data_IF_143181537651
#
_entry.id   IF_143181537651
#
_cell.length_a   1.000
_cell.length_b   1.000
_cell.length_c   1.000
_cell.angle_alpha   90.00
_cell.angle_beta   90.00
_cell.angle_gamma   90.00
#
_symmetry.space_group_name_H-M   'P 1'
#
loop_
_entity.id
_entity.type
_entity.pdbx_description
1 polymer ?
#
# COMPACT_ATOMS: atom_id res chain seq x y z
N UNK A 1 -13.33 -5.94 -25.62
CA UNK A 1 -12.39 -5.17 -24.44
C UNK A 1 -11.09 -5.78 -23.98
N UNK A 2 -9.88 -5.20 -23.66
CA UNK A 2 -9.07 -5.26 -23.19
C UNK A 2 -8.70 -5.17 -21.58
N UNK A 3 -8.04 -5.86 -21.10
CA UNK A 3 -7.66 -6.44 -19.39
C UNK A 3 -6.59 -7.24 -19.17
N UNK A 4 -6.18 -6.79 -18.00
CA UNK A 4 -4.59 -7.77 -17.47
C UNK A 4 -4.46 -6.92 -15.89
N UNK A 5 -3.77 -7.85 -15.35
CA UNK A 5 -3.22 -7.60 -14.06
C UNK A 5 -1.68 -6.58 -14.15
N UNK A 6 -1.86 -5.32 -13.31
CA UNK A 6 -0.73 -4.93 -13.22
C UNK A 6 -0.20 -4.39 -12.13
N UNK A 7 0.80 -4.97 -11.62
CA UNK A 7 1.66 -5.10 -9.87
C UNK A 7 1.96 -4.03 -9.78
N UNK A 8 2.02 -3.39 -8.65
CA UNK A 8 2.96 -1.47 -8.82
C UNK A 8 3.27 -2.28 -7.53
N UNK A 9 5.52 -2.07 -8.19
CA UNK A 9 6.76 -2.29 -7.44
C UNK A 9 7.72 -1.03 -6.92
N UNK A 10 8.01 -1.17 -6.14
CA UNK A 10 9.23 -0.54 -6.02
C UNK A 10 9.88 0.00 -4.48
N UNK A 11 10.90 0.55 -4.19
CA UNK A 11 10.81 0.71 -2.77
C UNK A 11 10.00 1.23 -1.58
N UNK A 12 10.29 1.38 -0.40
CA UNK A 12 9.15 1.76 0.23
C UNK A 12 9.35 3.71 0.22
N UNK A 13 7.94 4.21 0.13
CA UNK A 13 7.86 5.70 0.22
C UNK A 13 7.70 5.75 -1.29
N UNK A 14 7.84 5.49 -2.23
CA UNK A 14 8.21 5.98 -3.88
C UNK A 14 6.71 6.48 -3.78
N UNK A 15 5.23 6.16 -3.42
CA UNK A 15 3.95 6.53 -3.91
C UNK A 15 3.29 5.49 -3.87
N UNK A 16 3.57 4.10 -3.72
CA UNK A 16 2.74 3.25 -4.79
C UNK A 16 1.55 3.54 -4.36
N UNK A 17 0.83 3.19 -2.95
CA UNK A 17 -0.26 3.31 -2.47
C UNK A 17 -0.98 4.52 -2.73
N UNK A 18 -0.21 5.87 -2.96
CA UNK A 18 -0.64 7.04 -3.40
C UNK A 18 -1.35 6.92 -4.56
N UNK A 19 -0.19 6.22 -5.82
CA UNK A 19 -0.62 5.97 -7.42
C UNK A 19 -1.78 4.93 -7.21
N UNK A 20 -2.07 4.34 -6.86
CA UNK A 20 -3.40 3.29 -6.48
C UNK A 20 -4.67 3.76 -6.23
N UNK A 21 -4.66 4.81 -5.30
CA UNK A 21 -5.82 5.48 -4.53
C UNK A 21 -6.11 6.33 -5.41
N UNK A 22 -5.14 7.07 -6.46
CA UNK A 22 -5.34 8.22 -7.24
C UNK A 22 -6.12 8.12 -8.18
N UNK A 23 -5.51 6.46 -9.04
CA UNK A 23 -5.94 5.73 -10.05
C UNK A 23 -7.63 5.74 -9.84
N UNK A 24 -7.64 4.91 -8.62
CA UNK A 24 -8.86 4.66 -7.86
C UNK A 24 -10.51 5.34 -7.60
N UNK A 25 -9.17 6.51 -7.42
CA UNK A 25 -10.28 7.67 -7.39
C UNK A 25 -10.76 7.62 -5.80
N UNK A 26 -10.38 6.89 -5.13
CA UNK A 26 -10.91 6.81 -3.32
C UNK A 26 -10.00 5.83 -2.99
N UNK A 27 -10.11 6.20 -1.73
CA UNK A 27 -8.79 5.23 -0.54
C UNK A 27 -8.91 3.94 -0.46
N UNK A 28 -8.44 3.21 -1.14
CA UNK A 28 -8.17 1.46 -1.27
C UNK A 28 -6.83 1.42 -0.05
N UNK A 29 -6.26 1.72 -0.20
CA UNK A 29 -4.96 1.71 0.48
C UNK A 29 -4.61 2.98 1.88
N UNK A 30 -3.72 2.35 2.97
CA UNK A 30 -3.30 3.93 3.78
C UNK A 30 -2.54 4.28 2.83
N UNK A 31 -1.33 5.38 3.54
CA UNK A 31 -0.20 5.94 2.83
C UNK A 31 0.28 6.63 4.16
N UNK A 32 1.34 6.70 4.27
CA UNK A 32 2.66 7.15 5.42
C UNK A 32 3.83 7.15 5.05
N UNK A 33 4.72 7.98 5.51
CA UNK A 33 6.02 7.89 5.67
C UNK A 33 6.90 7.16 5.76
N UNK A 34 6.48 5.98 6.39
CA UNK A 34 7.18 5.18 7.30
C UNK A 34 6.79 3.83 6.50
N UNK A 35 8.70 3.42 6.53
CA UNK A 35 8.45 2.21 6.52
C UNK A 35 7.46 0.66 6.43
N UNK A 36 7.24 -0.17 6.11
CA UNK A 36 6.28 -1.34 6.03
C UNK A 36 5.05 -0.45 6.28
N UNK A 37 4.52 0.18 5.43
CA UNK A 37 3.08 1.05 5.54
C UNK A 37 2.39 0.08 4.95
N UNK A 38 2.21 -0.52 3.81
CA UNK A 38 1.39 -1.69 2.94
C UNK A 38 2.16 -2.70 3.45
N UNK A 39 1.20 -3.95 3.99
CA UNK A 39 1.38 -5.15 3.96
C UNK A 39 1.02 -6.21 3.59
N UNK A 40 -0.26 -6.01 2.85
CA UNK A 40 -0.57 -7.02 1.97
C UNK A 40 -0.52 -6.30 0.22
N UNK A 41 -1.11 -7.66 -0.35
CA UNK A 41 -1.58 -6.67 -2.00
C UNK A 41 -3.08 -6.63 -1.67
N UNK A 42 -2.73 -5.06 -1.93
CA UNK A 42 -4.33 -4.69 -2.63
C UNK A 42 -4.69 -4.71 -3.73
N UNK A 43 -5.96 -5.11 -4.19
CA UNK A 43 -6.10 -4.77 -5.46
C UNK A 43 -7.23 -3.72 -5.77
N UNK A 44 -6.99 -3.09 -6.91
CA UNK A 44 -7.51 -2.13 -7.27
C UNK A 44 -7.93 -2.47 -8.89
N UNK A 45 -9.60 -3.06 -9.00
CA UNK A 45 -10.50 -3.03 -10.11
C UNK A 45 -10.73 -1.93 -10.82
N UNK A 46 -10.15 -1.64 -11.70
CA UNK A 46 -10.47 -0.09 -12.59
C UNK A 46 -10.46 -0.98 -14.06
N UNK A 47 -12.44 -0.35 -14.18
CA UNK A 47 -13.33 -0.83 -15.05
C UNK A 47 -13.84 1.04 -15.97
N UNK A 48 -13.45 0.65 -17.25
CA UNK A 48 -14.14 1.76 -17.97
C UNK A 48 -14.88 1.19 -19.32
N UNK A 49 -15.27 1.62 -20.21
CA UNK A 49 -16.25 0.60 -21.43
C UNK A 49 -15.52 -0.07 -22.02
N UNK A 50 -13.92 0.13 -21.73
CA UNK A 50 -13.42 -1.08 -23.09
C UNK A 50 -12.26 -1.91 -22.51
N UNK A 51 -12.23 -1.51 -21.20
CA UNK A 51 -11.02 -2.02 -20.33
C UNK A 51 -11.16 -2.68 -19.09
N UNK A 52 -10.77 -3.72 -18.37
CA UNK A 52 -10.85 -4.03 -17.02
C UNK A 52 -9.06 -4.09 -16.30
N UNK A 53 -8.81 -3.34 -15.51
CA UNK A 53 -7.16 -3.38 -15.24
C UNK A 53 -7.41 -3.93 -13.73
N UNK A 54 -6.77 -4.75 -13.01
CA UNK A 54 -6.42 -5.01 -11.98
C UNK A 54 -5.53 -4.99 -11.62
N UNK A 55 -5.05 -3.85 -11.22
CA UNK A 55 -3.72 -2.75 -9.90
C UNK A 55 -3.73 -3.96 -8.45
N UNK A 56 -2.35 -3.98 -8.71
CA UNK A 56 -2.14 -4.73 -6.97
C UNK A 56 -0.94 -3.98 -6.63
N UNK A 57 -1.38 -3.23 -5.25
CA UNK A 57 -0.43 -2.69 -4.88
C UNK A 57 0.06 -3.50 -3.73
N UNK A 58 1.90 -3.28 -3.82
CA UNK A 58 2.57 -4.41 -2.98
C UNK A 58 3.43 -4.07 -2.36
N UNK A 59 3.58 -4.88 -0.91
CA UNK A 59 4.27 -4.22 0.17
C UNK A 59 5.97 -3.60 -0.69
N UNK A 60 6.78 -2.32 0.33
CA UNK A 60 7.46 -1.87 -0.33
C UNK A 60 8.84 -2.48 0.09
N UNK A 61 9.59 -2.81 -1.07
CA UNK A 61 10.65 -3.93 -1.19
C UNK A 61 11.73 -3.25 -0.54
N UNK A 62 12.23 -3.77 0.68
CA UNK A 62 13.35 -3.33 1.49
C UNK A 62 14.31 -4.52 2.35
N UNK A 63 15.30 -4.04 3.03
CA UNK A 63 16.06 -5.50 3.42
C UNK A 63 15.33 -5.68 4.74
N UNK A 64 15.11 -7.07 4.60
CA UNK A 64 14.42 -7.59 5.71
C UNK A 64 15.05 -7.61 7.14
N UNK A 65 14.49 -7.21 8.37
CA UNK A 65 15.16 -7.83 9.44
C UNK A 65 14.25 -8.47 10.34
N UNK A 66 13.36 -9.01 9.79
CA UNK A 66 12.54 -9.97 10.67
C UNK A 66 11.27 -10.99 9.99
N UNK A 67 11.05 -11.89 10.43
CA UNK A 67 10.11 -12.54 9.97
C UNK A 67 9.06 -11.72 9.12
N UNK A 68 8.36 -10.94 9.51
CA UNK A 68 7.50 -10.34 8.73
C UNK A 68 8.00 -9.54 7.16
N UNK A 69 9.34 -8.87 7.85
CA UNK A 69 9.63 -8.19 6.36
C UNK A 69 10.37 -9.00 5.53
N UNK A 70 10.39 -10.84 5.61
CA UNK A 70 10.80 -11.31 4.48
C UNK A 70 9.25 -12.20 4.03
N UNK A 71 8.69 -12.00 4.53
CA UNK A 71 7.13 -12.39 4.31
C UNK A 71 6.55 -11.15 3.30
N UNK A 72 6.18 -9.94 3.41
CA UNK A 72 6.33 -8.59 3.03
C UNK A 72 7.03 -9.08 1.28
N UNK A 73 8.30 -8.81 1.74
CA UNK A 73 9.19 -8.88 0.44
C UNK A 73 8.88 -9.91 -0.84
N UNK A 74 8.90 -11.68 0.33
CA UNK A 74 7.97 -12.82 -0.57
C UNK A 74 6.67 -12.09 -1.63
N UNK A 75 5.45 -11.40 -0.72
CA UNK A 75 4.64 -11.08 -1.73
C UNK A 75 4.88 -10.43 -2.23
N UNK A 76 5.95 -9.11 -2.36
CA UNK A 76 6.00 -8.54 -3.46
C UNK A 76 6.70 -8.42 -4.57
N UNK A 77 7.54 -9.65 -4.70
CA UNK A 77 7.98 -10.86 -5.63
C UNK A 77 7.25 -11.61 -6.09
N UNK A 78 5.81 -12.42 -5.28
CA UNK A 78 5.36 -13.03 -6.13
C UNK A 78 3.79 -12.34 -7.09
N UNK A 79 4.02 -10.96 -6.77
CA UNK A 79 3.04 -9.80 -7.23
C UNK A 79 4.22 -9.76 -8.80
N UNK A 80 5.10 -9.95 -8.67
CA UNK A 80 5.92 -9.37 -9.87
C UNK A 80 5.59 -10.77 -11.55
N UNK A 81 5.08 -11.46 -10.52
CA UNK A 81 4.27 -12.31 -11.87
C UNK A 81 3.57 -12.46 -13.31
N UNK A 82 2.69 -11.28 -12.45
CA UNK A 82 1.98 -10.43 -13.20
C UNK A 82 2.42 -9.73 -14.64
N UNK A 83 1.07 -9.56 -15.42
CA UNK A 83 1.38 -9.60 -16.98
C UNK A 83 2.01 -7.96 -17.05
N UNK A 84 2.31 -7.06 -16.49
CA UNK A 84 3.23 -5.88 -16.53
C UNK A 84 3.38 -5.37 -14.98
N UNK A 85 4.72 -4.85 -14.68
CA UNK A 85 4.85 -4.39 -13.40
C UNK A 85 5.21 -2.92 -13.69
N UNK A 86 4.22 -2.29 -13.10
CA UNK A 86 4.53 -0.94 -13.05
C UNK A 86 5.66 -0.47 -11.69
N UNK A 87 7.33 -0.13 -12.08
CA UNK A 87 8.23 -0.02 -11.51
C UNK A 87 8.12 1.33 -11.32
N UNK A 88 7.80 1.41 -9.92
CA UNK A 88 7.63 3.39 -9.18
C UNK A 88 9.18 3.51 -8.94
N UNK A 89 9.40 4.76 -9.06
CA UNK A 89 10.93 5.33 -8.44
C UNK A 89 10.74 6.33 -8.34
N UNK A 90 11.32 7.08 -6.83
CA UNK A 90 11.08 8.40 -6.21
C UNK A 90 11.96 9.31 -7.34
N UNK A 91 12.01 9.84 -8.30
CA UNK A 91 12.78 10.48 -8.94
C UNK A 91 13.34 11.74 -8.13
N UNK A 92 12.59 12.37 -6.89
CA UNK A 92 13.16 13.73 -6.25
C UNK A 92 14.34 13.20 -4.84
N UNK A 93 14.01 11.79 -4.73
CA UNK A 93 15.38 10.96 -4.16
C UNK A 93 15.97 10.45 -5.08
N UNK A 94 16.15 10.23 -5.97
CA UNK A 94 16.88 9.82 -7.64
C UNK A 94 17.35 8.35 -7.38
N UNK A 95 17.53 7.23 -8.25
CA UNK A 95 17.92 5.97 -8.48
C UNK A 95 18.87 5.75 -7.50
N UNK A 96 18.32 4.63 -6.78
CA UNK A 96 19.45 4.04 -6.25
C UNK A 96 19.38 2.75 -5.41
N UNK A 97 20.14 1.77 -4.77
CA UNK A 97 20.62 0.64 -4.67
C UNK A 97 19.29 -0.30 -4.75
N UNK A 98 18.67 0.37 -3.63
CA UNK A 98 17.01 -0.22 -3.15
C UNK A 98 16.47 -0.35 -4.42
N UNK A 99 15.64 0.22 -5.71
CA UNK A 99 16.19 0.35 -7.08
C UNK A 99 16.55 -0.66 -7.96
N UNK A 100 18.18 -0.61 -8.05
CA UNK A 100 18.86 -1.17 -8.43
C UNK A 100 18.81 -2.57 -8.54
N UNK A 101 18.51 -3.02 -7.00
CA UNK A 101 18.32 -4.48 -7.07
C UNK A 101 17.19 -4.61 -7.19
N UNK A 102 15.67 -4.15 -7.04
CA UNK A 102 14.44 -4.41 -7.89
C UNK A 102 14.36 -4.31 -9.37
N UNK A 103 15.09 -3.48 -9.93
CA UNK A 103 15.26 -3.77 -11.70
C UNK A 103 16.08 -4.87 -11.93
N UNK A 104 17.53 -5.70 -11.38
CA UNK A 104 17.96 -6.36 -11.54
C UNK A 104 17.30 -7.67 -11.07
N UNK A 105 16.41 -7.75 -10.53
CA UNK A 105 15.14 -8.71 -10.37
C UNK A 105 14.71 -9.06 -11.56
N UNK A 106 13.55 -7.95 -12.06
CA UNK A 106 12.86 -7.81 -13.08
C UNK A 106 13.31 -8.43 -14.44
N UNK A 107 14.83 -7.85 -14.67
CA UNK A 107 15.83 -8.56 -15.20
C UNK A 107 15.37 -9.73 -15.72
N UNK A 108 16.48 -10.71 -14.39
CA UNK A 108 16.01 -11.99 -14.18
C UNK A 108 15.20 -12.47 -14.98
N UNK A 109 13.91 -12.15 -14.02
CA UNK A 109 12.35 -12.35 -14.39
C UNK A 109 12.17 -11.87 -15.69
N UNK A 110 12.96 -11.34 -17.02
CA UNK A 110 12.20 -10.63 -17.48
C UNK A 110 11.21 -10.40 -18.15
N UNK A 111 10.68 -9.41 -17.34
CA UNK A 111 8.97 -8.65 -16.92
C UNK A 111 8.75 -8.08 -17.78
N UNK A 112 7.62 -7.44 -18.07
CA UNK A 112 7.05 -6.42 -19.21
C UNK A 112 6.77 -5.48 -17.94
N UNK A 113 7.70 -4.49 -17.98
CA UNK A 113 8.14 -3.00 -17.35
C UNK A 113 7.76 -1.76 -18.12
N UNK A 114 6.95 -1.20 -17.20
CA UNK A 114 6.71 0.48 -17.42
C UNK A 114 7.40 0.82 -15.98
N UNK A 115 8.51 1.91 -16.73
CA UNK A 115 9.06 2.74 -15.63
C UNK A 115 8.13 3.88 -15.49
N UNK A 116 7.73 3.84 -13.86
CA UNK A 116 6.99 4.93 -13.67
C UNK A 116 7.73 6.11 -12.39
N UNK A 117 8.50 7.54 -13.16
CA UNK A 117 9.28 8.40 -12.53
C UNK A 117 8.43 8.97 -11.56
N UNK A 118 7.89 8.84 -10.53
CA UNK A 118 6.95 9.47 -9.66
C UNK A 118 7.39 10.65 -9.00
N UNK A 119 7.06 11.80 -8.22
CA UNK A 119 6.91 12.79 -7.24
C UNK A 119 7.78 13.88 -8.66
N UNK A 120 7.61 13.91 -9.81
CA UNK A 120 7.65 14.91 -10.59
C UNK A 120 7.88 16.82 -9.99
N UNK A 121 6.60 16.63 -9.44
CA UNK A 121 6.46 18.25 -8.66
C UNK A 121 7.05 18.54 -7.57
N UNK A 122 8.54 17.61 -7.54
CA UNK A 122 9.80 18.14 -6.68
C UNK A 122 10.85 18.42 -7.15
N UNK A 123 11.38 18.01 -8.20
CA UNK A 123 12.05 18.69 -9.53
C UNK A 123 11.33 19.54 -10.93
N UNK A 124 12.64 20.13 -10.88
CA UNK A 124 12.59 21.02 -12.62
C UNK A 124 12.42 19.88 -13.39
N UNK A 125 12.27 20.59 -14.44
CA UNK A 125 12.01 19.97 -16.26
C UNK A 125 13.27 19.44 -16.46
N UNK A 126 14.30 20.18 -16.31
CA UNK A 126 15.65 19.87 -17.10
C UNK A 126 16.39 18.66 -16.32
N UNK A 127 16.18 18.26 -14.82
CA UNK A 127 16.43 17.06 -14.16
C UNK A 127 15.98 16.12 -14.09
N UNK A 128 14.26 16.40 -14.52
CA UNK A 128 13.58 15.17 -15.10
C UNK A 128 14.30 14.37 -16.14
N UNK A 129 14.03 15.28 -17.20
CA UNK A 129 15.04 15.11 -18.56
C UNK A 129 16.73 13.95 -18.45
N UNK A 130 17.53 14.74 -17.41
CA UNK A 130 18.59 14.16 -17.19
C UNK A 130 18.33 12.76 -16.55
N UNK A 131 17.56 12.42 -15.44
CA UNK A 131 17.07 11.08 -15.50
C UNK A 131 16.38 10.50 -15.95
N UNK A 132 15.89 10.64 -17.29
CA UNK A 132 14.77 9.75 -18.24
C UNK A 132 16.27 9.23 -18.95
N UNK A 133 17.31 10.27 -19.92
CA UNK A 133 18.32 9.88 -20.07
C UNK A 133 19.28 8.61 -19.63
N UNK A 134 19.07 9.38 -18.35
CA UNK A 134 20.29 7.76 -17.43
C UNK A 134 19.35 6.44 -17.21
N UNK A 135 18.37 6.34 -17.14
CA UNK A 135 17.66 5.76 -17.14
C UNK A 135 16.50 4.60 -17.69
N UNK A 136 16.56 5.11 -19.09
CA UNK A 136 16.07 4.50 -20.21
C UNK A 136 16.78 3.68 -20.94
N UNK A 137 17.98 3.58 -21.21
CA UNK A 137 18.95 2.21 -21.41
C UNK A 137 19.20 1.27 -20.51
N UNK A 138 18.76 1.73 -19.07
CA UNK A 138 19.17 0.48 -18.25
C UNK A 138 18.14 -1.01 -18.24
N UNK A 139 17.00 -0.76 -19.08
CA UNK A 139 16.02 -1.82 -19.19
C UNK A 139 15.45 -1.99 -20.74
N UNK A 140 14.83 -2.66 -21.02
CA UNK A 140 13.87 -2.69 -22.56
C UNK A 140 12.74 -2.44 -21.92
N UNK A 141 12.72 -1.09 -20.74
CA UNK A 141 11.14 -0.53 -20.36
C UNK A 141 9.94 -0.70 -21.71
N UNK A 142 8.86 -1.28 -21.47
CA UNK A 142 7.70 -0.81 -22.06
C UNK A 142 7.21 0.44 -22.58
N UNK A 143 7.70 1.38 -21.16
CA UNK A 143 7.75 2.71 -21.66
C UNK A 143 7.94 3.54 -20.29
N UNK A 144 8.05 4.87 -20.19
CA UNK A 144 8.84 5.46 -19.06
C UNK A 144 7.51 6.91 -19.11
N UNK A 145 6.54 6.80 -17.63
CA UNK A 145 5.69 7.99 -17.83
C UNK A 145 6.46 8.13 -16.54
N UNK A 146 6.95 9.73 -16.29
CA UNK A 146 6.50 10.71 -15.05
C UNK A 146 5.64 11.27 -14.71
N UNK A 147 5.29 11.54 -13.50
CA UNK A 147 4.21 11.47 -12.75
C UNK A 147 4.21 12.23 -11.56
N UNK A 148 2.96 12.53 -10.92
CA UNK A 148 2.82 13.16 -9.56
C UNK A 148 1.65 12.45 -9.10
N UNK A 149 1.79 11.19 -8.52
CA UNK A 149 0.81 10.42 -7.85
C UNK A 149 -0.21 11.57 -6.64
N UNK A 150 0.32 12.46 -5.88
CA UNK A 150 0.22 13.43 -5.07
C UNK A 150 -1.02 14.50 -5.66
N UNK A 151 -0.29 14.71 -6.68
CA UNK A 151 -0.98 16.07 -7.87
C UNK A 151 -2.08 15.43 -8.67
N UNK A 152 -2.17 13.95 -9.22
CA UNK A 152 -2.56 13.65 -10.28
C UNK A 152 -1.94 13.76 -11.58
N UNK A 153 -0.90 14.30 -11.81
CA UNK A 153 -0.43 14.34 -12.90
C UNK A 153 0.21 13.51 -13.76
N UNK A 154 -0.19 13.41 -15.10
CA UNK A 154 0.06 12.11 -15.69
C UNK A 154 -0.46 10.71 -15.70
N UNK A 155 -1.74 10.53 -14.85
CA UNK A 155 -2.22 9.93 -14.51
C UNK A 155 -3.17 9.32 -15.79
N UNK A 156 -3.45 10.15 -16.01
CA UNK A 156 -4.37 9.45 -17.66
C UNK A 156 -3.71 9.08 -18.40
N UNK A 157 -2.16 9.75 -18.91
CA UNK A 157 -1.29 9.37 -19.74
C UNK A 157 -1.25 7.62 -19.21
N UNK A 158 -0.66 7.41 -18.21
CA UNK A 158 0.11 5.93 -17.31
C UNK A 158 -0.77 5.31 -17.67
N UNK A 159 -2.32 5.30 -17.44
CA UNK A 159 -3.41 4.61 -18.02
C UNK A 159 -3.48 4.23 -19.36
N UNK A 160 -3.38 5.43 -20.04
CA UNK A 160 -3.28 4.82 -21.68
C UNK A 160 -1.83 4.05 -22.02
N UNK A 161 -0.81 4.25 -21.32
CA UNK A 161 -0.04 3.32 -22.09
C UNK A 161 -0.28 2.55 -21.66
N UNK A 162 -0.60 1.90 -19.92
CA UNK A 162 -0.67 0.54 -19.59
C UNK A 162 -1.88 0.00 -20.64
N UNK A 163 -3.26 0.46 -21.08
CA UNK A 163 -4.38 0.04 -22.06
C UNK A 163 -4.12 -0.60 -23.44
N UNK A 164 -2.89 0.34 -23.97
CA UNK A 164 -2.14 -0.05 -25.36
C UNK A 164 -0.89 -1.21 -25.31
N UNK A 165 -0.84 -1.72 -23.78
CA UNK A 165 0.02 -3.09 -23.70
C UNK A 165 -0.75 -4.46 -22.88
N UNK A 166 -2.09 -4.68 -22.93
CA UNK A 166 -3.22 -5.01 -22.60
C UNK A 166 -2.82 -6.29 -23.25
N UNK A 167 -3.91 -7.59 -23.15
CA UNK A 167 -2.78 -8.04 -24.11
C UNK A 167 -4.82 -9.31 -24.18
N UNK A 168 -4.72 -9.31 -22.50
CA UNK A 168 -6.34 -10.28 -22.87
C UNK A 168 -7.52 -9.84 -23.05
N UNK A 169 -8.46 -9.81 -23.28
CA UNK A 169 -9.79 -9.87 -23.41
C UNK A 169 -10.99 -10.33 -22.19
N UNK A 170 -10.00 -10.83 -21.31
CA UNK A 170 -11.22 -11.81 -20.46
C UNK A 170 -11.90 -10.90 -19.13
N UNK A 171 -12.72 -10.81 -18.70
CA UNK A 171 -13.39 -10.21 -17.51
C UNK A 171 -12.92 -10.63 -16.34
N UNK A 172 -12.10 -10.30 -15.58
CA UNK A 172 -11.75 -11.12 -14.49
C UNK A 172 -13.02 -10.65 -13.05
N UNK A 173 -13.42 -9.94 -12.86
CA UNK A 173 -13.98 -9.21 -12.02
C UNK A 173 -15.29 -9.26 -12.95
N UNK A 174 -16.56 -8.87 -12.00
CA UNK A 174 -17.78 -8.11 -11.91
C UNK A 174 -17.73 -6.74 -11.72
N UNK A 175 -18.62 -5.98 -12.09
CA UNK A 175 -18.25 -4.63 -12.50
C UNK A 175 -18.81 -3.79 -11.00
N UNK A 176 -19.14 -4.30 -10.41
CA UNK A 176 -19.39 -3.53 -8.49
C UNK A 176 -18.20 -4.08 -7.76
N UNK A 177 -17.33 -5.40 -8.22
CA UNK A 177 -16.18 -5.40 -7.86
C UNK A 177 -14.83 -4.52 -7.90
N UNK A 178 -14.46 -3.69 -6.52
CA UNK A 178 -13.60 -2.48 -6.46
C UNK A 178 -12.54 -2.83 -6.05
N UNK A 179 -12.56 -3.72 -5.27
CA UNK A 179 -11.37 -4.63 -4.17
C UNK A 179 -11.26 -5.64 -3.47
N UNK A 180 -10.28 -6.29 -3.41
CA UNK A 180 -10.21 -7.28 -2.57
C UNK A 180 -10.53 -7.12 -0.74
N UNK A 181 -10.34 -6.10 -0.37
CA UNK A 181 -10.30 -5.79 0.83
C UNK A 181 -11.14 -5.81 1.56
N UNK A 182 -11.43 -6.49 2.69
CA UNK A 182 -12.86 -6.40 3.63
C UNK A 182 -13.04 -5.09 4.55
N UNK A 183 -14.13 -4.86 4.85
CA UNK A 183 -14.26 -3.53 5.29
C UNK A 183 -13.56 -3.63 6.99
N UNK A 184 -13.40 -4.75 7.54
CA UNK A 184 -12.65 -4.82 8.77
C UNK A 184 -11.12 -4.71 8.44
N UNK A 185 -10.78 -5.09 7.59
CA UNK A 185 -9.64 -4.91 6.97
C UNK A 185 -9.27 -3.03 6.99
N UNK A 186 -10.00 -2.39 5.99
CA UNK A 186 -9.52 -1.03 5.74
C UNK A 186 -9.72 -0.25 7.09
N UNK A 187 -10.95 -0.52 7.95
CA UNK A 187 -11.03 0.09 9.61
C UNK A 187 -10.09 -0.06 10.42
N UNK A 188 -9.37 -1.18 10.12
CA UNK A 188 -8.35 -1.83 11.17
C UNK A 188 -7.10 -0.84 10.68
N UNK A 189 -6.84 -0.84 9.08
CA UNK A 189 -5.08 -0.02 8.27
C UNK A 189 -5.68 1.66 8.80
N UNK A 190 -7.12 2.13 8.67
CA UNK A 190 -7.00 3.47 9.17
C UNK A 190 -6.83 3.69 10.38
N UNK A 191 -7.15 2.75 11.63
CA UNK A 191 -6.84 3.10 12.81
C UNK A 191 -5.12 3.12 12.77
N UNK A 192 -4.60 1.77 12.15
CA UNK A 192 -3.00 1.96 11.79
C UNK A 192 -2.43 3.69 11.20
N UNK A 193 -3.16 3.89 10.25
CA UNK A 193 -2.68 5.04 9.67
C UNK A 193 -2.62 6.29 10.60
N UNK A 194 -3.41 6.80 11.26
CA UNK A 194 -3.38 7.71 12.67
C UNK A 194 -2.44 6.96 13.32
N UNK A 195 -2.39 6.19 13.97
CA UNK A 195 -1.11 5.61 14.70
C UNK A 195 0.48 5.82 13.95
N UNK A 196 0.37 5.83 13.07
CA UNK A 196 1.69 5.82 12.06
C UNK A 196 1.89 7.59 11.94
N UNK A 197 0.58 8.32 11.37
CA UNK A 197 0.90 9.84 11.63
C UNK A 197 1.23 10.14 12.84
N UNK A 198 0.41 9.73 14.37
CA UNK A 198 0.66 10.38 15.79
C UNK A 198 1.88 10.12 16.03
N UNK A 199 2.44 8.90 15.91
CA UNK A 199 4.19 8.42 16.25
C UNK A 199 5.23 8.31 15.58
N UNK A 200 6.13 8.21 16.64
CA UNK A 200 7.44 8.79 15.52
C UNK A 200 8.21 7.91 16.01
N UNK A 201 9.89 7.11 15.60
CA UNK A 201 10.56 6.68 16.07
C UNK A 201 10.26 5.22 15.66
N UNK A 202 10.72 4.51 16.75
CA UNK A 202 10.23 2.91 16.77
C UNK A 202 8.69 2.55 16.58
N UNK A 203 7.81 3.48 17.03
CA UNK A 203 6.37 3.02 17.49
C UNK A 203 5.97 2.06 15.71
N UNK A 204 6.31 2.65 14.66
CA UNK A 204 5.32 2.81 13.41
C UNK A 204 5.39 1.17 12.89
N UNK A 205 7.01 0.85 13.17
CA UNK A 205 7.50 -0.43 13.06
C UNK A 205 7.22 -1.45 13.62
N UNK A 206 6.24 -1.25 14.78
CA UNK A 206 6.43 -2.36 16.47
C UNK A 206 4.80 -2.30 16.43
N UNK A 207 3.99 -1.70 15.86
CA UNK A 207 2.43 -2.20 15.81
C UNK A 207 1.88 -2.87 14.93
N UNK A 208 0.72 -3.23 15.23
CA UNK A 208 -0.31 -3.80 14.24
C UNK A 208 -1.53 -2.95 14.91
N UNK A 209 -3.14 -3.56 13.92
CA UNK A 209 -4.28 -3.38 14.22
C UNK A 209 -5.21 -4.12 13.76
N UNK A 210 -6.34 -5.13 14.91
CA UNK A 210 -7.39 -6.01 14.49
C UNK A 210 -8.26 -5.55 14.83
N UNK A 211 -9.62 -5.98 14.19
CA UNK A 211 -10.95 -5.62 14.51
C UNK A 211 -11.31 -7.32 15.26
N UNK A 212 -11.58 -7.05 16.32
CA UNK A 212 -12.25 -7.80 17.51
C UNK A 212 -13.82 -7.87 17.31
N UNK A 213 -14.20 -6.74 17.30
CA UNK A 213 -15.98 -6.78 16.69
C UNK A 213 -16.13 -5.39 16.13
N UNK A 214 -17.09 -5.75 15.20
CA UNK A 214 -17.72 -5.03 14.56
C UNK A 214 -19.67 -5.04 14.93
N UNK A 215 -20.68 -4.31 15.28
CA UNK A 215 -22.02 -4.71 15.93
C UNK A 215 -22.46 -3.42 15.00
N UNK A 216 -23.41 -3.69 13.76
CA UNK A 216 -24.16 -2.43 12.87
C UNK A 216 -25.73 -2.86 13.67
N UNK A 217 -25.77 -1.36 13.94
CA UNK A 217 -27.04 -0.93 14.37
C UNK A 217 -27.98 0.10 13.15
N UNK A 218 -29.35 0.51 13.71
CA UNK A 218 -29.96 0.78 12.37
C UNK A 218 -29.06 2.41 11.95
N UNK A 219 -28.67 3.07 12.72
CA UNK A 219 -28.35 4.48 12.99
C UNK A 219 -26.54 4.42 13.16
N UNK A 220 -25.83 3.59 13.33
CA UNK A 220 -24.86 3.11 13.97
C UNK A 220 -24.21 2.36 14.01
N UNK A 221 -22.79 2.43 14.07
CA UNK A 221 -21.73 0.84 14.40
C UNK A 221 -20.59 0.82 15.41
N UNK A 222 -20.44 -0.39 16.08
CA UNK A 222 -19.77 -0.13 17.35
C UNK A 222 -18.35 -0.91 17.25
N UNK A 223 -17.83 -0.35 17.18
CA UNK A 223 -16.08 -1.28 16.91
C UNK A 223 -15.40 -1.45 18.23
N UNK A 224 -15.17 -2.45 18.04
CA UNK A 224 -13.99 -3.15 19.14
C UNK A 224 -12.44 -3.01 18.39
N UNK A 225 -11.59 -2.70 18.63
CA UNK A 225 -10.30 -2.65 17.79
C UNK A 225 -8.92 -2.83 18.53
N UNK A 226 -8.30 -4.10 18.37
CA UNK A 226 -6.94 -4.23 19.25
C UNK A 226 -5.73 -3.73 18.91
N UNK A 227 -5.16 -2.64 19.31
CA UNK A 227 -3.57 -2.17 19.03
C UNK A 227 -2.67 -3.30 19.84
N UNK A 228 -1.81 -3.89 18.92
CA UNK A 228 -1.09 -4.48 19.23
C UNK A 228 0.22 -4.10 18.88
N UNK A 229 1.03 -4.10 20.50
CA UNK A 229 2.88 -3.87 20.08
C UNK A 229 3.29 -4.38 20.90
N UNK A 230 4.91 -4.05 20.42
CA UNK A 230 5.68 -5.15 20.65
C UNK A 230 6.86 -4.93 22.16
N UNK A 231 6.20 -4.26 22.85
CA UNK A 231 7.13 -4.30 24.31
C UNK A 231 6.01 -2.90 25.32
N UNK A 232 5.70 -3.03 26.32
CA UNK A 232 5.07 -2.29 27.22
C UNK A 232 5.85 -0.99 27.30
N UNK A 233 6.56 -0.19 27.03
CA UNK A 233 7.31 1.08 26.70
C UNK A 233 6.36 1.44 25.50
N UNK A 234 6.38 0.90 24.41
CA UNK A 234 5.43 1.16 23.48
C UNK A 234 3.67 1.79 23.62
N UNK A 235 3.65 0.27 24.56
CA UNK A 235 2.31 0.60 25.08
C UNK A 235 1.99 1.89 25.62
N UNK A 236 2.80 2.06 26.61
CA UNK A 236 2.87 3.49 27.33
C UNK A 236 2.43 4.74 26.14
N UNK A 237 3.43 4.62 25.50
CA UNK A 237 3.73 6.04 24.20
C UNK A 237 2.02 5.67 23.30
N UNK A 238 1.66 4.62 23.06
CA UNK A 238 0.54 4.84 22.36
C UNK A 238 -0.87 4.76 23.44
N UNK A 239 -1.21 4.77 24.75
CA UNK A 239 -1.72 5.40 25.33
C UNK A 239 -1.82 6.95 26.13
N UNK A 240 -0.60 7.04 25.97
CA UNK A 240 -0.38 8.61 26.18
C UNK A 240 -0.62 8.81 28.06
N UNK A 241 -0.14 9.91 28.14
CA UNK A 241 -0.39 10.61 29.46
C UNK A 241 -2.29 10.29 30.06
N UNK A 242 -2.75 10.19 30.91
CA UNK A 242 -3.99 9.71 31.01
C UNK A 242 -5.03 9.17 29.86
N UNK A 243 -4.54 8.35 28.65
CA UNK A 243 -4.80 8.25 27.55
C UNK A 243 -4.70 9.20 26.53
N UNK A 244 -4.10 10.25 26.73
CA UNK A 244 -4.76 11.40 25.78
C UNK A 244 -4.12 10.98 24.40
N UNK A 245 -3.37 10.14 23.87
CA UNK A 245 -2.81 9.40 22.96
C UNK A 245 -3.60 8.81 21.92
N UNK A 246 -4.21 7.88 23.00
CA UNK A 246 -5.20 7.02 22.74
C UNK A 246 -6.58 7.23 22.02
N UNK A 247 -6.62 8.32 22.77
CA UNK A 247 -7.76 9.51 22.15
C UNK A 247 -7.83 10.17 21.12
N UNK A 248 -7.04 10.74 20.93
CA UNK A 248 -6.32 11.68 19.51
C UNK A 248 -6.32 10.02 18.50
N UNK A 249 -5.69 9.12 18.66
CA UNK A 249 -5.97 7.67 17.70
C UNK A 249 -7.26 7.36 17.62
N UNK A 250 -8.41 7.65 18.53
CA UNK A 250 -9.41 7.11 18.39
C UNK A 250 -10.77 7.94 17.79
N UNK A 251 -10.03 9.80 17.97
CA UNK A 251 -11.11 10.86 17.66
C UNK A 251 -10.43 10.66 15.59
N UNK A 252 -9.76 10.90 15.60
CA UNK A 252 -8.69 11.19 14.42
C UNK A 252 -9.62 9.78 13.64
N UNK A 253 -9.69 8.37 14.25
CA UNK A 253 -10.08 7.09 13.07
C UNK A 253 -11.73 7.22 12.55
N UNK A 254 -11.85 7.30 14.18
CA UNK A 254 -13.38 7.86 13.88
C UNK A 254 -14.40 8.56 13.08
N UNK A 255 -13.24 9.85 12.85
CA UNK A 255 -13.99 10.54 11.53
C UNK A 255 -13.85 10.08 10.36
N UNK A 256 -12.45 9.72 9.93
CA UNK A 256 -12.87 8.44 8.70
C UNK A 256 -13.21 7.32 8.52
N UNK A 257 -13.72 6.25 9.61
CA UNK A 257 -14.07 5.54 9.70
C UNK A 257 -15.78 5.85 9.33
N UNK A 258 -16.36 7.10 10.13
CA UNK A 258 -17.61 7.08 9.77
C UNK A 258 -17.79 7.64 8.49
N UNK A 259 -16.77 8.38 7.69
CA UNK A 259 -16.93 9.03 6.15
C UNK A 259 -16.74 7.37 5.20
N UNK A 260 -16.35 6.08 5.83
CA UNK A 260 -16.25 4.97 5.01
C UNK A 260 -17.23 4.30 5.04
N UNK A 261 -18.00 4.16 5.99
CA UNK A 261 -19.38 3.59 6.53
C UNK A 261 -20.57 4.20 6.17
N UNK A 262 -20.65 5.67 6.37
CA UNK A 262 -21.85 6.59 5.92
C UNK A 262 -22.73 6.61 7.16
N UNK A 263 -22.22 6.36 8.51
CA UNK A 263 -22.56 5.83 9.51
C UNK A 263 -22.17 6.74 11.29
N UNK A 264 -22.65 6.55 11.67
CA UNK A 264 -22.01 7.11 13.22
C UNK A 264 -21.29 5.84 13.98
N UNK A 265 -19.98 6.27 14.03
CA UNK A 265 -19.21 5.03 14.89
C UNK A 265 -19.04 5.27 16.32
N UNK A 266 -19.36 4.60 17.33
CA UNK A 266 -18.66 3.85 18.50
C UNK A 266 -17.25 3.32 18.56
N UNK A 267 -16.09 3.70 18.51
CA UNK A 267 -14.97 3.20 18.64
C UNK A 267 -14.24 2.79 19.89
N UNK A 268 -13.83 1.66 19.88
CA UNK A 268 -13.17 1.18 21.21
C UNK A 268 -11.95 0.46 21.25
N UNK A 269 -10.85 1.32 21.75
CA UNK A 269 -10.11 1.06 21.30
C UNK A 269 -9.02 0.37 22.69
N UNK A 270 -8.11 -1.28 22.59
CA UNK A 270 -7.29 -1.34 23.53
C UNK A 270 -6.02 -1.56 23.19
N UNK A 271 -5.02 -1.88 23.66
CA UNK A 271 -3.71 -1.86 24.14
C UNK A 271 -3.31 -3.28 24.40
N UNK A 272 -2.83 -3.72 23.66
CA UNK A 272 -2.23 -5.22 24.37
C UNK A 272 -0.95 -5.13 23.74
N UNK A 273 0.61 -5.82 24.86
CA UNK A 273 1.63 -6.00 24.41
C UNK A 273 1.88 -7.80 24.07
N UNK A 274 2.27 -7.67 23.13
CA UNK A 274 2.42 -9.49 22.66
C UNK A 274 4.10 -8.91 22.01
N UNK A 275 4.54 -9.45 22.71
CA UNK A 275 6.30 -9.63 22.82
C UNK A 275 6.27 -10.50 21.17
N UNK A 276 7.55 -9.68 20.62
CA UNK A 276 8.00 -10.43 19.21
C UNK A 276 6.93 -11.07 18.32
N UNK A 277 5.67 -9.92 18.54
CA UNK A 277 4.35 -10.08 17.20
C UNK A 277 5.18 -10.29 15.53
N UNK A 278 6.31 -10.03 15.19
CA UNK A 278 6.56 -10.13 14.06
C UNK A 278 6.92 -10.90 13.64
N UNK A 279 7.21 -12.40 14.56
CA UNK A 279 8.02 -13.27 14.67
C UNK A 279 6.78 -14.57 14.78
N UNK A 280 5.36 -13.77 14.79
CA UNK A 280 4.67 -14.76 14.96
C UNK A 280 3.55 -15.39 14.12
N UNK A 281 3.55 -16.73 13.39
CA UNK A 281 2.43 -16.81 12.37
C UNK A 281 0.83 -16.59 12.37
N UNK A 282 0.54 -17.12 13.35
CA UNK A 282 -0.33 -16.82 14.07
C UNK A 282 -1.05 -15.44 13.88
N UNK A 283 -0.57 -14.44 14.74
CA UNK A 283 -0.51 -13.12 14.36
C UNK A 283 -0.80 -12.65 12.28
N UNK A 284 0.07 -13.24 11.74
CA UNK A 284 0.29 -13.07 10.26
C UNK A 284 -0.95 -13.59 9.40
N UNK A 285 -1.34 -14.65 10.04
CA UNK A 285 -2.87 -15.34 9.84
C UNK A 285 -4.12 -13.93 10.06
N UNK A 286 -4.19 -14.10 11.15
CA UNK A 286 -4.77 -12.80 11.51
C UNK A 286 -4.62 -11.24 10.76
N UNK A 287 -3.78 -10.68 10.01
CA UNK A 287 -3.08 -10.02 9.07
C UNK A 287 -3.59 -10.41 7.99
N UNK A 288 -3.96 -11.61 7.18
CA UNK A 288 -3.83 -12.19 6.35
C UNK A 288 -2.44 -11.93 5.40
N UNK A 289 -1.35 -11.83 6.01
CA UNK A 289 -0.30 -12.28 5.73
C UNK A 289 -0.27 -14.22 5.84
N UNK A 290 -0.63 -14.49 4.67
CA UNK A 290 -0.04 -16.25 5.05
C UNK A 290 1.00 -16.26 4.91
N UNK A 291 2.06 -16.89 5.33
CA UNK A 291 3.05 -17.53 4.84
C UNK A 291 2.19 -18.81 4.06
N UNK A 292 2.40 -18.91 2.33
CA UNK A 292 2.44 -20.62 1.96
C UNK A 292 3.24 -21.35 2.57
N UNK A 293 2.56 -22.13 3.52
CA UNK A 293 3.97 -23.18 3.67
C UNK A 293 4.40 -24.01 2.49
N UNK A 294 5.58 -24.20 2.05
CA UNK A 294 6.05 -24.70 1.22
C UNK A 294 5.52 -26.63 1.14
#
# INVERSE_FOLDING_TARGET
MKSGFVSIVGRPNVGKSTLLNKIMNRKLAITSDKVGTTRNNIYGVYNDDDTQIVFIDTPGIARANNRLGTALNKKAYEAMENDIVLFIVDIASGFGRGDENILNKLKQEKKEVILVLNKVDRINKEKLIEEIIKLKDMYDFLDIVPTSSLKGDNIKELIKVIKSHLKDDIKYFNDDVITNISENFMISEIIREKILMLTKEEVPHAITCLIENIEYKKDSVYINALIIVDRDNLKKIIIGKQGSMLKKIGSASRVEIEELLDKKVFLELYVKTIKNWREKENIFEYLGITELND
#
